data_IF_502109952729
#
_entry.id   IF_502109952729
#
_cell.length_a   1.000
_cell.length_b   1.000
_cell.length_c   1.000
_cell.angle_alpha   90.00
_cell.angle_beta   90.00
_cell.angle_gamma   90.00
#
_symmetry.space_group_name_H-M   'P 1'
#
loop_
_entity.id
_entity.type
_entity.pdbx_description
1 polymer ?
#
# COMPACT_ATOMS: atom_id res chain seq x y z
N UNK A 1 30.24 -7.64 -9.86
CA UNK A 1 29.84 -6.53 -10.17
C UNK A 1 28.80 -6.98 -11.25
N UNK A 2 27.51 -6.37 -10.39
CA UNK A 2 26.41 -7.28 -11.42
C UNK A 2 25.33 -5.63 -11.16
N UNK A 3 25.46 -5.41 -12.21
CA UNK A 3 23.87 -4.11 -12.16
C UNK A 3 22.64 -4.53 -12.44
N UNK A 4 22.17 -4.82 -11.67
CA UNK A 4 20.70 -4.96 -11.62
C UNK A 4 19.75 -4.07 -12.51
N UNK A 5 19.59 -4.21 -13.77
CA UNK A 5 18.44 -2.89 -14.46
C UNK A 5 17.05 -3.49 -14.39
N UNK A 6 16.30 -2.83 -13.28
CA UNK A 6 14.99 -2.82 -13.19
C UNK A 6 14.35 -1.84 -14.19
N UNK A 7 14.85 -2.84 -15.66
CA UNK A 7 13.17 -1.85 -16.60
C UNK A 7 12.18 -2.12 -16.48
N UNK A 8 11.35 -1.06 -16.30
CA UNK A 8 9.92 -0.59 -16.24
C UNK A 8 9.25 -1.42 -17.58
N UNK A 9 8.73 -2.59 -17.09
CA UNK A 9 8.28 -3.33 -17.97
C UNK A 9 6.36 -2.81 -18.19
N UNK A 10 5.73 -1.96 -18.83
CA UNK A 10 4.87 -1.76 -19.09
C UNK A 10 3.90 -3.01 -20.33
N UNK A 11 3.27 -3.72 -18.97
CA UNK A 11 2.49 -4.58 -20.18
C UNK A 11 1.25 -4.36 -19.65
N UNK A 12 1.05 -3.96 -21.35
CA UNK A 12 -0.54 -3.63 -21.58
C UNK A 12 -1.45 -5.04 -22.17
N UNK A 13 -2.54 -5.49 -21.79
CA UNK A 13 -3.16 -6.71 -21.71
C UNK A 13 -4.35 -6.41 -21.58
N UNK A 14 -5.59 -5.69 -22.94
CA UNK A 14 -6.93 -5.64 -23.45
C UNK A 14 -7.34 -6.72 -23.68
N UNK A 15 -8.61 -7.71 -22.60
CA UNK A 15 -9.94 -8.51 -23.43
C UNK A 15 -10.04 -8.89 -21.81
N UNK A 16 -11.54 -8.55 -21.64
CA UNK A 16 -12.11 -7.91 -22.06
C UNK A 16 -13.97 -8.18 -21.69
N UNK A 17 -14.41 -7.55 -21.10
CA UNK A 17 -16.42 -7.55 -21.03
C UNK A 17 -16.66 -7.85 -19.46
N UNK A 18 -16.43 -6.97 -18.46
CA UNK A 18 -17.87 -6.30 -17.59
C UNK A 18 -17.38 -5.90 -17.21
N UNK A 19 -17.62 -4.58 -17.24
CA UNK A 19 -17.66 -3.10 -17.04
C UNK A 19 -17.42 -2.44 -15.79
N UNK A 20 -16.42 -2.92 -14.77
CA UNK A 20 -16.34 -1.57 -13.91
C UNK A 20 -15.47 -1.21 -14.39
N UNK A 21 -15.67 0.02 -14.92
CA UNK A 21 -14.93 1.18 -15.26
C UNK A 21 -14.07 2.11 -14.13
N UNK A 22 -13.71 1.12 -13.31
CA UNK A 22 -13.18 1.98 -11.86
C UNK A 22 -11.46 1.86 -12.69
N UNK A 23 -11.61 3.71 -13.15
CA UNK A 23 -10.23 4.22 -13.34
C UNK A 23 -9.65 4.78 -12.13
N UNK A 24 -9.04 3.49 -11.39
CA UNK A 24 -7.83 3.77 -10.29
C UNK A 24 -7.25 5.48 -11.07
N UNK A 25 -7.48 6.29 -10.52
CA UNK A 25 -6.76 7.43 -10.69
C UNK A 25 -5.17 7.35 -10.00
N UNK A 26 -4.77 6.62 -10.35
CA UNK A 26 -3.39 7.01 -9.75
C UNK A 26 -2.50 8.10 -9.71
N UNK A 27 -2.91 9.07 -8.76
CA UNK A 27 -2.48 10.26 -8.52
C UNK A 27 -0.74 10.54 -8.14
N UNK A 28 -0.32 10.57 -8.86
CA UNK A 28 1.08 10.38 -8.62
C UNK A 28 1.65 12.45 -8.31
N UNK A 29 1.63 12.23 -7.31
CA UNK A 29 2.40 13.60 -6.10
C UNK A 29 3.48 12.94 -5.56
N UNK A 30 4.64 12.61 -6.10
CA UNK A 30 5.90 12.41 -5.64
C UNK A 30 6.77 12.95 -4.52
N UNK A 31 6.12 14.19 -4.47
CA UNK A 31 6.47 15.04 -3.24
C UNK A 31 6.61 15.20 -1.59
N UNK A 32 5.05 14.08 -1.55
CA UNK A 32 4.57 13.92 -0.11
C UNK A 32 5.54 13.10 1.07
N UNK A 33 6.29 13.60 2.04
CA UNK A 33 7.17 13.42 2.42
C UNK A 33 6.53 12.84 4.11
N UNK A 34 4.82 12.27 3.36
CA UNK A 34 4.02 12.25 4.51
C UNK A 34 4.14 10.64 4.95
N UNK A 35 3.65 10.35 6.10
CA UNK A 35 3.73 9.04 6.96
C UNK A 35 2.95 8.14 5.85
N UNK A 36 1.39 8.86 5.73
CA UNK A 36 0.36 8.12 4.74
C UNK A 36 0.29 8.56 3.18
N UNK A 37 0.32 8.02 2.35
CA UNK A 37 0.02 8.63 0.87
C UNK A 37 -1.49 8.27 0.40
N UNK A 38 -1.86 9.03 -0.39
CA UNK A 38 -3.41 8.79 -1.11
C UNK A 38 -3.23 7.95 -2.14
N UNK A 39 -3.21 6.79 -2.41
CA UNK A 39 -3.27 5.98 -3.63
C UNK A 39 -4.87 6.34 -4.71
N UNK A 40 -5.85 6.61 -3.89
CA UNK A 40 -7.63 6.62 -4.26
C UNK A 40 -7.98 7.82 -3.47
N UNK A 41 -8.41 8.95 -4.08
CA UNK A 41 -8.76 9.99 -3.59
C UNK A 41 -10.45 10.23 -3.04
N UNK A 42 -10.74 9.10 -4.10
CA UNK A 42 -12.48 9.01 -4.19
C UNK A 42 -12.57 7.69 -5.42
N UNK A 43 -13.11 6.80 -4.43
CA UNK A 43 -13.25 5.01 -5.05
C UNK A 43 -14.58 5.36 -5.67
N UNK A 44 -15.06 4.68 -6.68
CA UNK A 44 -16.59 4.19 -6.62
C UNK A 44 -17.17 2.86 -6.62
N UNK A 45 -18.07 2.74 -5.36
CA UNK A 45 -18.42 1.32 -5.21
C UNK A 45 -18.99 1.50 -3.91
N UNK A 46 -19.39 0.11 -3.45
CA UNK A 46 -19.36 -0.18 -1.77
C UNK A 46 -18.66 -0.64 -1.59
N UNK A 47 -18.05 0.34 0.12
CA UNK A 47 -16.91 -0.28 0.83
C UNK A 47 -16.29 -1.29 0.95
N UNK A 48 -17.63 -2.30 1.45
CA UNK A 48 -16.59 -3.63 1.47
C UNK A 48 -16.34 -4.69 0.09
N UNK A 49 -17.22 -4.12 -1.18
CA UNK A 49 -16.49 -4.42 -2.45
C UNK A 49 -15.42 -3.96 -3.01
N UNK A 50 -14.98 -2.85 -1.99
CA UNK A 50 -13.14 -2.03 -2.65
C UNK A 50 -12.26 -2.85 -1.79
N UNK A 51 -12.96 -2.92 -0.13
CA UNK A 51 -12.13 -4.08 0.41
C UNK A 51 -11.53 -5.41 -0.35
N UNK A 52 -12.47 -5.85 -0.98
CA UNK A 52 -12.59 -7.71 -1.38
C UNK A 52 -11.38 -6.98 -2.65
N UNK A 53 -11.89 -5.87 -3.58
CA UNK A 53 -10.83 -5.46 -4.26
C UNK A 53 -9.48 -5.28 -4.04
N UNK A 54 -9.22 -4.78 -3.05
CA UNK A 54 -7.58 -4.71 -2.67
C UNK A 54 -7.47 -5.57 -2.52
N UNK A 55 -7.90 -6.93 -1.30
CA UNK A 55 -6.96 -7.82 -1.22
C UNK A 55 -7.02 -8.15 -2.54
N UNK A 56 -7.55 -8.90 -3.35
CA UNK A 56 -7.23 -9.47 -4.31
C UNK A 56 -6.57 -9.41 -4.85
N UNK A 57 -6.05 -7.56 -5.06
CA UNK A 57 -5.21 -6.92 -6.13
C UNK A 57 -4.24 -7.68 -5.51
N UNK A 58 -3.53 -7.32 -4.03
CA UNK A 58 -2.55 -7.64 -2.98
C UNK A 58 -2.44 -9.02 -3.29
N UNK A 59 -3.30 -9.88 -3.13
CA UNK A 59 -2.96 -11.28 -3.23
C UNK A 59 -2.63 -11.81 -4.66
N UNK A 60 -2.83 -11.12 -5.81
CA UNK A 60 -2.51 -11.07 -7.13
C UNK A 60 -0.89 -10.57 -7.50
N UNK A 61 -0.87 -9.49 -6.73
CA UNK A 61 1.08 -9.07 -6.82
C UNK A 61 1.81 -9.61 -6.00
N UNK A 62 1.44 -10.88 -5.40
CA UNK A 62 2.18 -11.82 -5.10
C UNK A 62 2.71 -11.39 -3.06
N UNK A 63 1.71 -10.19 -2.96
CA UNK A 63 1.80 -10.10 -1.19
C UNK A 63 0.73 -10.74 -0.79
N UNK A 64 0.94 -11.17 0.87
CA UNK A 64 -0.09 -12.23 1.94
C UNK A 64 -0.58 -10.81 2.37
N UNK A 65 -1.67 -10.80 2.51
CA UNK A 65 -2.97 -10.29 3.29
C UNK A 65 -3.00 -10.98 4.64
N UNK A 66 -2.49 -11.08 6.20
CA UNK A 66 -1.98 -11.40 7.25
C UNK A 66 -3.34 -10.83 7.75
N UNK A 67 -4.20 -9.66 7.96
CA UNK A 67 -5.07 -9.40 8.26
C UNK A 67 -5.90 -8.34 8.16
N UNK A 68 -6.97 -8.31 8.56
CA UNK A 68 -8.33 -6.99 7.65
C UNK A 68 -9.34 -6.77 8.99
N UNK A 69 -9.12 -5.47 9.58
CA UNK A 69 -9.82 -4.60 10.63
C UNK A 69 -10.50 -3.96 10.30
N UNK A 70 -11.69 -3.87 10.90
CA UNK A 70 -12.35 -2.74 10.46
C UNK A 70 -11.86 -1.70 12.11
N UNK A 71 -11.14 -0.25 11.50
CA UNK A 71 -10.93 0.90 12.73
C UNK A 71 -11.64 1.25 13.82
N UNK A 72 -11.44 1.70 14.80
CA UNK A 72 -12.96 2.47 15.64
C UNK A 72 -13.04 3.92 15.23
N UNK A 73 -14.58 4.12 15.02
CA UNK A 73 -14.81 5.50 14.73
C UNK A 73 -16.02 5.66 16.00
N UNK A 74 -15.81 7.19 15.82
CA UNK A 74 -16.36 7.88 17.14
C UNK A 74 -18.09 7.47 17.23
N UNK A 75 -18.65 7.04 18.20
CA UNK A 75 -20.20 7.28 18.33
C UNK A 75 -20.80 7.97 17.82
N UNK A 76 -21.78 7.61 16.83
CA UNK A 76 -22.53 8.19 16.28
C UNK A 76 -21.87 8.44 14.33
N UNK A 77 -20.51 7.90 14.57
CA UNK A 77 -19.97 8.24 12.96
C UNK A 77 -20.62 7.34 11.96
N UNK A 78 -21.17 7.46 10.65
CA UNK A 78 -21.25 6.59 10.11
C UNK A 78 -20.54 6.09 9.34
N UNK A 79 -19.65 7.26 9.02
CA UNK A 79 -18.37 6.84 7.81
C UNK A 79 -17.70 5.50 8.46
N UNK A 80 -17.16 4.80 7.92
CA UNK A 80 -16.39 3.60 7.94
C UNK A 80 -14.74 3.65 7.91
N UNK A 81 -14.01 2.84 8.05
CA UNK A 81 -12.36 2.65 8.24
C UNK A 81 -12.11 1.22 8.41
N UNK A 82 -11.06 0.36 7.37
CA UNK A 82 -10.57 -0.61 7.31
C UNK A 82 -9.08 -0.65 7.24
N UNK A 83 -8.67 -1.44 7.82
CA UNK A 83 -6.66 -1.44 7.23
C UNK A 83 -6.69 -2.79 7.41
N UNK A 84 -6.09 -3.28 6.35
CA UNK A 84 -5.46 -3.84 5.50
C UNK A 84 -4.07 -4.43 6.21
N UNK A 85 -3.52 -5.66 6.61
CA UNK A 85 -1.84 -5.76 6.99
C UNK A 85 -1.39 -6.75 5.49
N UNK A 86 -0.01 -6.27 4.97
CA UNK A 86 0.40 -6.62 3.73
C UNK A 86 1.36 -7.25 4.46
N UNK A 87 2.15 -7.95 3.49
CA UNK A 87 3.53 -9.07 3.74
C UNK A 87 3.85 -9.03 2.67
N UNK A 88 5.34 -8.90 2.11
CA UNK A 88 5.98 -9.20 1.23
C UNK A 88 7.13 -10.10 1.44
N UNK A 89 7.53 -11.46 1.31
CA UNK A 89 8.09 -12.01 1.85
C UNK A 89 9.76 -11.69 1.70
N UNK A 90 9.91 -11.04 0.07
CA UNK A 90 11.48 -10.28 -0.01
C UNK A 90 11.35 -8.95 0.90
N UNK A 91 11.26 -8.57 0.75
CA UNK A 91 10.86 -6.63 1.02
C UNK A 91 11.15 -7.17 2.73
N UNK A 92 10.65 -7.91 3.30
CA UNK A 92 10.85 -8.43 4.51
C UNK A 92 12.26 -8.76 5.08
N UNK A 93 12.46 -9.42 4.09
CA UNK A 93 14.21 -9.89 4.29
C UNK A 93 14.84 -9.43 4.02
N UNK A 94 14.68 -8.40 2.87
CA UNK A 94 15.43 -7.48 2.77
C UNK A 94 15.57 -6.27 4.06
N UNK A 95 14.76 -6.17 4.63
CA UNK A 95 15.03 -5.06 5.68
C UNK A 95 15.65 -6.03 6.83
N UNK A 96 15.34 -7.17 7.44
CA UNK A 96 16.10 -7.99 8.00
C UNK A 96 17.44 -7.88 7.86
N UNK A 97 17.63 -8.09 6.45
CA UNK A 97 19.67 -8.13 6.31
C UNK A 97 19.66 -6.70 6.32
N UNK A 98 19.09 -5.44 5.94
CA UNK A 98 20.02 -4.38 6.33
C UNK A 98 19.86 -3.80 7.90
N UNK A 99 19.16 -4.01 8.48
CA UNK A 99 18.95 -3.83 10.02
C UNK A 99 17.88 -4.57 10.85
N UNK A 100 18.38 -5.79 11.69
CA UNK A 100 18.12 -7.03 12.45
C UNK A 100 17.07 -6.36 13.31
N UNK A 101 17.41 -5.34 14.28
CA UNK A 101 16.76 -4.68 15.26
C UNK A 101 15.87 -4.08 14.81
N UNK A 102 15.86 -3.38 14.12
CA UNK A 102 14.46 -2.50 13.56
C UNK A 102 14.11 -2.33 12.42
N UNK A 103 14.57 -3.41 11.61
CA UNK A 103 13.89 -3.94 10.23
C UNK A 103 12.38 -4.20 10.54
N UNK A 104 12.27 -5.67 11.55
CA UNK A 104 11.25 -5.87 11.91
C UNK A 104 9.55 -4.84 11.95
N UNK A 105 9.85 -3.70 12.67
CA UNK A 105 8.68 -3.35 12.50
C UNK A 105 8.32 -2.33 11.32
N UNK A 106 9.28 -2.56 10.43
CA UNK A 106 8.82 -2.20 9.10
C UNK A 106 8.45 -3.67 7.72
N UNK A 107 8.52 -4.93 8.58
CA UNK A 107 8.45 -5.99 7.85
C UNK A 107 6.78 -6.23 7.06
N UNK A 108 5.69 -5.36 7.74
CA UNK A 108 4.74 -5.67 7.22
C UNK A 108 4.24 -3.95 6.44
N UNK A 109 3.10 -3.81 5.63
CA UNK A 109 2.50 -2.66 5.34
C UNK A 109 1.39 -2.62 5.80
N UNK A 110 0.75 -1.45 5.47
CA UNK A 110 -0.72 -1.47 5.67
C UNK A 110 -1.77 -0.27 4.81
N UNK A 111 -2.56 -0.97 4.27
CA UNK A 111 -3.45 -0.25 3.45
C UNK A 111 -4.43 0.06 4.19
N UNK A 112 -4.98 1.59 4.40
CA UNK A 112 -6.05 2.40 4.85
C UNK A 112 -7.29 2.46 3.59
N UNK A 113 -8.35 1.66 3.73
CA UNK A 113 -9.84 2.31 3.07
C UNK A 113 -10.70 2.96 4.24
N UNK A 114 -11.21 3.98 4.26
CA UNK A 114 -12.01 4.68 4.66
C UNK A 114 -12.54 5.53 4.07
N UNK A 115 -14.11 6.03 4.68
CA UNK A 115 -15.30 7.07 3.97
C UNK A 115 -14.59 8.41 4.86
N UNK A 116 -14.91 9.36 3.80
CA UNK A 116 -15.56 10.56 4.75
C UNK A 116 -16.11 11.63 3.77
N UNK A 117 -16.48 12.72 3.49
CA UNK A 117 -17.64 13.51 2.87
C UNK A 117 -17.66 13.72 1.65
N UNK A 118 -16.32 13.36 1.07
CA UNK A 118 -16.00 13.25 -0.19
C UNK A 118 -15.81 11.75 -0.78
N UNK A 119 -16.28 11.23 -0.02
CA UNK A 119 -16.26 9.88 -0.73
C UNK A 119 -15.44 8.92 0.11
N UNK A 120 -15.00 7.39 -0.62
CA UNK A 120 -14.13 6.68 -0.02
C UNK A 120 -12.72 6.45 -0.54
N UNK A 121 -11.91 6.66 0.22
CA UNK A 121 -10.50 6.91 0.16
C UNK A 121 -9.80 5.02 0.26
N UNK A 122 -8.33 5.26 0.03
CA UNK A 122 -7.25 4.09 -0.07
C UNK A 122 -6.21 5.14 -0.08
N UNK A 123 -5.40 5.18 1.24
CA UNK A 123 -3.81 5.36 1.70
C UNK A 123 -3.20 4.46 1.87
N UNK A 124 -2.02 4.43 1.97
CA UNK A 124 -0.83 3.25 2.54
C UNK A 124 0.25 4.04 2.79
N UNK A 125 0.45 3.22 4.35
CA UNK A 125 1.94 3.79 4.66
C UNK A 125 2.89 3.91 3.51
N UNK A 126 3.84 5.15 3.57
CA UNK A 126 4.96 5.96 2.66
C UNK A 126 5.82 4.52 3.24
N UNK A 127 6.71 4.20 2.08
CA UNK A 127 7.72 3.05 2.49
C UNK A 127 8.87 3.99 2.61
N UNK A 128 9.24 5.16 2.03
CA UNK A 128 10.26 6.54 2.18
C UNK A 128 10.37 6.04 3.27
N UNK A 129 9.02 6.70 4.35
CA UNK A 129 8.91 7.37 5.33
C UNK A 129 9.12 6.42 6.99
N UNK A 130 8.90 4.80 6.68
CA UNK A 130 9.15 3.61 7.89
C UNK A 130 10.39 3.30 7.65
N UNK A 131 10.95 2.78 6.47
CA UNK A 131 12.09 2.59 6.01
C UNK A 131 13.36 3.70 6.63
N UNK A 132 12.98 5.14 6.07
CA UNK A 132 13.95 5.82 6.91
C UNK A 132 13.86 6.10 8.46
N UNK A 133 13.25 5.51 8.70
CA UNK A 133 13.21 5.14 10.46
C UNK A 133 13.22 4.31 10.85
N UNK A 134 13.46 3.09 10.27
CA UNK A 134 13.64 1.69 10.68
C UNK A 134 15.51 1.48 10.22
N UNK A 135 15.74 2.20 8.92
CA UNK A 135 17.18 2.27 9.13
C UNK A 135 17.90 3.16 8.82
N UNK A 136 17.28 4.33 10.18
CA UNK A 136 18.05 5.68 10.27
C UNK A 136 20.02 6.01 9.92
N UNK A 137 20.55 4.90 10.35
CA UNK A 137 21.92 4.86 10.17
C UNK A 137 22.16 3.85 9.11
N UNK A 138 21.49 3.92 7.94
CA UNK A 138 22.45 2.72 6.51
C UNK A 138 21.23 3.26 5.36
N UNK A 139 22.36 3.77 4.49
CA UNK A 139 21.84 3.98 3.04
C UNK A 139 20.56 3.44 2.13
N UNK A 140 20.67 2.26 2.51
CA UNK A 140 20.09 1.24 2.20
C UNK A 140 18.27 1.45 2.09
N UNK A 141 17.97 2.37 2.55
CA UNK A 141 16.77 2.91 2.65
C UNK A 141 16.28 3.73 1.31
N UNK A 142 17.10 4.17 0.52
CA UNK A 142 16.89 4.45 -0.33
C UNK A 142 16.31 3.88 -2.10
N UNK A 143 17.12 2.74 -1.52
CA UNK A 143 16.96 1.29 -2.75
C UNK A 143 15.49 0.25 -2.30
N UNK A 144 15.29 0.63 -0.89
CA UNK A 144 14.37 -0.47 -0.83
C UNK A 144 12.89 0.20 -0.59
N UNK A 145 12.55 1.54 -0.59
CA UNK A 145 11.97 2.46 -0.97
C UNK A 145 11.42 3.16 -2.48
N UNK A 146 12.21 2.77 -3.45
CA UNK A 146 11.60 3.15 -4.65
C UNK A 146 11.34 1.30 -5.08
#
# INVERSE_FOLDING_TARGET
MVRAMYGVMFLGIFLGVTSFSGRVLAGEDRSDDRVYQYVVKSAEGEFDAISAALETTAETAGWQVLSQTDAGVPDGCSYRARVLVLYDAAYASALLEANRITGPFAAVDRINLFEDENGTHVSLVNPVCINRTVLMDDEAYRTLSE
#
